data_IF_630841751652
#
_entry.id   IF_630841751652
#
_cell.length_a   1.000
_cell.length_b   1.000
_cell.length_c   1.000
_cell.angle_alpha   90.00
_cell.angle_beta   90.00
_cell.angle_gamma   90.00
#
_symmetry.space_group_name_H-M   'P 1'
#
loop_
_entity.id
_entity.type
_entity.pdbx_description
1 polymer ?
#
# COMPACT_ATOMS: atom_id res chain seq x y z
N UNK A 1 -24.38 -22.41 15.41
CA UNK A 1 -23.17 -22.33 13.95
C UNK A 1 -22.33 -21.32 14.56
N UNK A 2 -21.20 -21.10 15.08
CA UNK A 2 -20.11 -20.48 15.13
C UNK A 2 -19.26 -20.42 13.39
N UNK A 3 -20.06 -19.06 13.03
CA UNK A 3 -18.93 -18.98 11.52
C UNK A 3 -17.75 -18.41 12.60
N UNK A 4 -16.50 -18.69 12.36
CA UNK A 4 -15.41 -18.06 12.51
C UNK A 4 -15.35 -16.81 11.99
N UNK A 5 -14.76 -15.45 12.24
CA UNK A 5 -14.47 -14.79 11.46
C UNK A 5 -13.13 -14.51 10.73
N UNK A 6 -13.28 -14.62 9.75
CA UNK A 6 -11.82 -14.92 8.68
C UNK A 6 -11.84 -13.61 8.95
N UNK A 7 -10.55 -13.08 8.88
CA UNK A 7 -10.05 -11.46 8.87
C UNK A 7 -9.01 -11.32 7.33
N UNK A 8 -9.96 -11.52 6.47
CA UNK A 8 -8.61 -10.86 4.84
C UNK A 8 -8.57 -9.70 5.22
N UNK A 9 -7.53 -9.33 6.25
CA UNK A 9 -6.80 -7.72 6.10
C UNK A 9 -5.56 -7.06 5.49
N UNK A 10 -4.98 -8.49 4.68
CA UNK A 10 -4.23 -8.65 3.87
C UNK A 10 -3.79 -9.27 2.40
N UNK A 11 -3.29 -7.88 1.45
CA UNK A 11 -2.97 -8.59 0.22
C UNK A 11 -1.94 -7.98 -0.25
N UNK A 12 -1.36 -8.88 -1.36
CA UNK A 12 0.01 -8.85 -2.17
C UNK A 12 -0.30 -9.01 -3.35
N UNK A 13 0.52 -7.94 -4.17
CA UNK A 13 0.59 -7.83 -5.69
C UNK A 13 1.81 -7.74 -5.76
N UNK A 14 2.40 -8.38 -7.22
CA UNK A 14 3.31 -8.51 -7.68
C UNK A 14 3.32 -8.13 -9.01
N UNK A 15 4.24 -6.93 -9.76
CA UNK A 15 4.19 -6.50 -10.55
C UNK A 15 5.57 -6.37 -11.53
N UNK A 16 5.86 -6.16 -12.66
CA UNK A 16 7.34 -5.86 -13.32
C UNK A 16 6.96 -4.64 -14.19
N UNK A 17 7.89 -4.00 -14.55
CA UNK A 17 7.84 -3.17 -15.78
C UNK A 17 7.65 -3.70 -16.92
N UNK A 18 6.78 -2.72 -18.04
CA UNK A 18 6.05 -3.13 -18.97
C UNK A 18 6.89 -3.77 -19.97
N UNK A 19 6.43 -4.96 -20.62
CA UNK A 19 7.78 -5.79 -21.56
C UNK A 19 6.72 -5.53 -22.57
N UNK A 20 7.22 -5.63 -23.98
CA UNK A 20 6.61 -6.51 -24.87
C UNK A 20 6.38 -7.64 -25.59
N UNK A 21 6.86 -8.98 -24.58
CA UNK A 21 7.12 -10.34 -24.99
C UNK A 21 6.72 -10.57 -23.17
N UNK A 22 6.20 -11.75 -23.53
CA UNK A 22 6.28 -12.66 -22.39
C UNK A 22 8.00 -13.47 -21.73
N UNK A 23 8.24 -13.85 -22.82
CA UNK A 23 9.87 -13.89 -23.01
C UNK A 23 10.62 -13.46 -22.65
N UNK A 24 10.94 -11.92 -22.47
CA UNK A 24 11.77 -11.20 -22.11
C UNK A 24 12.02 -11.36 -20.39
N UNK A 25 13.38 -11.57 -20.23
CA UNK A 25 13.61 -11.27 -18.86
C UNK A 25 12.98 -10.06 -17.85
N UNK A 26 12.66 -9.98 -16.98
CA UNK A 26 11.89 -9.47 -16.00
C UNK A 26 12.81 -9.13 -14.90
N UNK A 27 13.84 -8.12 -15.00
CA UNK A 27 14.99 -7.62 -13.88
C UNK A 27 14.35 -7.04 -12.51
N UNK A 28 13.23 -6.23 -12.86
CA UNK A 28 13.02 -5.62 -12.06
C UNK A 28 11.28 -5.90 -11.52
N UNK A 29 11.51 -6.04 -10.18
CA UNK A 29 9.89 -6.78 -9.51
C UNK A 29 9.25 -5.81 -8.01
N UNK A 30 7.81 -5.24 -8.78
CA UNK A 30 7.30 -4.65 -8.04
C UNK A 30 6.70 -4.94 -6.95
N UNK A 31 6.56 -4.87 -5.48
CA UNK A 31 5.84 -5.70 -4.50
C UNK A 31 4.91 -5.21 -3.84
N UNK A 32 3.45 -4.94 -3.58
CA UNK A 32 3.02 -4.17 -2.91
C UNK A 32 1.94 -4.98 -2.19
N UNK A 33 2.36 -4.67 -1.02
CA UNK A 33 1.67 -4.88 0.23
C UNK A 33 0.58 -4.05 0.83
N UNK A 34 -0.41 -4.77 1.04
CA UNK A 34 -1.26 -3.89 2.19
C UNK A 34 -1.79 -4.14 3.15
N UNK A 35 -1.59 -3.66 4.48
CA UNK A 35 -2.54 -4.67 5.42
C UNK A 35 -3.56 -3.35 5.89
N UNK A 36 -5.39 -3.84 6.17
CA UNK A 36 -6.33 -2.96 6.95
C UNK A 36 -6.55 -3.30 7.69
N UNK A 37 -7.36 -2.28 8.94
CA UNK A 37 -7.74 -2.63 10.04
C UNK A 37 -8.25 -1.24 10.25
N UNK A 38 -7.73 -0.84 11.20
CA UNK A 38 -8.69 0.87 11.71
C UNK A 38 -7.87 1.78 10.50
N UNK A 39 -7.63 1.68 9.22
CA UNK A 39 -6.88 2.68 8.95
C UNK A 39 -6.20 1.71 7.37
N UNK A 40 -5.06 1.69 7.17
CA UNK A 40 -4.35 0.73 6.24
C UNK A 40 -3.00 1.12 6.09
N UNK A 41 -1.99 0.53 5.83
CA UNK A 41 -0.38 0.27 5.77
C UNK A 41 -0.28 -0.04 4.24
N UNK A 42 0.49 0.52 3.78
CA UNK A 42 1.17 -0.09 1.98
C UNK A 42 2.41 0.32 2.26
N UNK A 43 2.80 -0.90 1.88
CA UNK A 43 4.61 -0.78 1.28
C UNK A 43 4.86 -1.38 0.35
N UNK A 44 5.34 -0.57 -0.34
CA UNK A 44 5.85 -0.76 -1.65
C UNK A 44 7.37 -1.28 -1.74
N UNK A 45 7.88 -2.42 -2.16
CA UNK A 45 9.25 -2.86 -2.70
C UNK A 45 9.97 -2.96 -3.86
N UNK A 46 10.96 -2.32 -4.47
CA UNK A 46 11.31 -2.40 -5.81
C UNK A 46 12.96 -3.25 -5.43
N UNK A 47 12.53 -4.79 -6.21
CA UNK A 47 13.92 -5.42 -6.18
C UNK A 47 14.48 -4.67 -7.73
N UNK A 48 15.66 -4.99 -7.62
CA UNK A 48 16.99 -4.49 -8.87
C UNK A 48 17.46 -5.92 -8.97
N UNK A 49 17.15 -7.21 -9.83
CA UNK A 49 17.60 -8.47 -9.92
C UNK A 49 19.00 -8.41 -11.09
N UNK A 50 19.01 -6.96 -11.59
CA UNK A 50 20.19 -6.79 -12.57
C UNK A 50 21.75 -6.76 -12.09
N UNK A 51 22.23 -6.71 -13.08
CA UNK A 51 23.99 -6.36 -12.70
C UNK A 51 24.52 -5.06 -12.48
N UNK A 52 23.41 -4.10 -12.77
CA UNK A 52 24.09 -3.05 -13.25
C UNK A 52 22.82 -1.96 -11.91
N UNK A 53 23.16 -0.61 -11.91
CA UNK A 53 22.06 0.18 -11.07
C UNK A 53 20.95 0.14 -12.07
N UNK A 54 19.73 0.53 -11.51
CA UNK A 54 18.66 1.08 -12.30
C UNK A 54 18.10 2.45 -11.50
N UNK A 55 18.14 3.71 -12.41
CA UNK A 55 17.59 5.21 -12.00
C UNK A 55 15.82 4.87 -12.52
N UNK A 56 15.07 4.74 -11.28
CA UNK A 56 13.55 4.84 -11.75
C UNK A 56 12.78 5.91 -11.11
N UNK A 57 11.48 6.39 -12.03
CA UNK A 57 10.58 7.16 -11.01
C UNK A 57 9.28 6.41 -10.53
N UNK A 58 9.32 6.22 -9.19
CA UNK A 58 8.07 5.42 -8.35
C UNK A 58 7.11 6.66 -8.65
N UNK A 59 5.70 6.92 -8.97
CA UNK A 59 4.91 7.28 -8.70
C UNK A 59 3.38 6.69 -8.37
N UNK A 60 2.90 7.26 -7.20
CA UNK A 60 1.71 6.95 -6.56
C UNK A 60 1.07 7.99 -6.70
N UNK A 61 0.09 7.55 -7.15
CA UNK A 61 -1.57 8.28 -7.87
C UNK A 61 -2.54 7.91 -6.05
N UNK A 62 -2.93 9.16 -6.02
CA UNK A 62 -3.85 8.99 -4.73
C UNK A 62 -5.24 9.57 -5.25
N UNK A 63 -5.80 8.68 -4.66
CA UNK A 63 -7.74 9.17 -4.29
C UNK A 63 -8.42 8.47 -3.42
N UNK A 64 -9.83 9.10 -2.81
CA UNK A 64 -10.05 8.85 -1.90
C UNK A 64 -11.72 9.05 -2.47
N UNK A 65 -12.70 7.72 -2.22
CA UNK A 65 -14.06 8.31 -2.56
C UNK A 65 -14.77 7.77 -0.92
N UNK A 66 -15.88 8.99 -0.63
CA UNK A 66 -16.49 8.98 0.33
C UNK A 66 -18.21 8.37 0.30
N UNK A 67 -18.17 7.34 -1.08
CA UNK A 67 -19.54 7.52 -1.21
C UNK A 67 -19.89 6.01 -0.53
N UNK A 68 -21.07 6.22 -0.04
CA UNK A 68 -21.82 5.34 0.99
C UNK A 68 -22.45 3.92 0.04
N UNK A 69 -22.13 2.13 0.60
CA UNK A 69 -22.40 1.40 -0.22
C UNK A 69 -23.86 1.58 0.20
N UNK A 70 -24.87 2.17 0.20
CA UNK A 70 -26.10 2.99 0.03
C UNK A 70 -26.03 3.53 -1.21
N UNK A 71 -25.21 4.69 -1.90
CA UNK A 71 -24.84 5.77 -2.56
C UNK A 71 -24.46 4.90 -4.10
N UNK A 72 -24.01 3.89 -3.67
CA UNK A 72 -23.43 2.97 -4.41
C UNK A 72 -24.13 2.25 -5.66
N UNK A 73 -25.33 1.77 -4.83
CA UNK A 73 -26.80 1.36 -5.47
C UNK A 73 -27.96 2.12 -6.14
N UNK A 74 -27.79 3.45 -6.19
CA UNK A 74 -28.38 4.21 -6.32
C UNK A 74 -27.31 5.07 -7.78
N UNK A 75 -27.97 4.68 -9.31
CA UNK A 75 -27.47 5.43 -10.06
C UNK A 75 -27.21 6.93 -10.02
N UNK A 76 -26.88 7.74 -8.74
CA UNK A 76 -26.85 8.85 -8.58
C UNK A 76 -25.45 9.40 -8.33
N UNK A 77 -24.87 10.59 -9.22
CA UNK A 77 -23.57 11.14 -9.21
C UNK A 77 -23.47 11.29 -7.58
N UNK A 78 -22.48 11.17 -6.44
CA UNK A 78 -21.96 11.94 -5.29
C UNK A 78 -22.40 13.19 -5.35
N UNK A 79 -22.54 13.66 -4.21
CA UNK A 79 -23.05 14.79 -3.52
C UNK A 79 -22.36 15.74 -4.01
N UNK A 80 -20.99 15.23 -3.39
CA UNK A 80 -19.96 16.72 -3.15
C UNK A 80 -18.42 15.51 -3.72
N UNK A 81 -17.86 16.52 -4.48
CA UNK A 81 -16.41 15.96 -4.80
C UNK A 81 -15.50 16.35 -3.19
N UNK A 82 -14.56 15.69 -3.45
CA UNK A 82 -13.53 15.67 -1.84
C UNK A 82 -12.58 16.62 -2.52
N UNK A 83 -12.48 17.41 -1.46
CA UNK A 83 -10.89 18.54 -1.45
C UNK A 83 -9.91 17.99 -0.91
N UNK A 84 -8.49 18.26 -1.56
CA UNK A 84 -7.42 17.91 -1.11
C UNK A 84 -6.53 19.20 -0.40
N UNK A 85 -6.37 19.26 0.82
CA UNK A 85 -4.91 19.59 1.23
C UNK A 85 -3.82 18.59 1.56
N UNK A 86 -3.33 19.76 1.43
CA UNK A 86 -1.60 18.77 0.89
C UNK A 86 -0.58 19.71 2.43
N UNK A 87 0.18 18.83 3.55
CA UNK A 87 1.09 19.41 4.47
C UNK A 87 2.82 18.55 4.10
N UNK A 88 3.54 20.00 3.62
CA UNK A 88 4.03 19.14 2.99
C UNK A 88 5.36 18.96 4.36
N UNK A 89 5.21 18.93 4.91
CA UNK A 89 5.79 19.46 6.01
C UNK A 89 6.19 18.17 6.75
N UNK A 90 4.74 16.97 6.88
CA UNK A 90 4.38 15.86 7.34
C UNK A 90 4.54 15.08 6.00
N UNK A 91 4.55 15.57 4.81
CA UNK A 91 4.55 14.83 3.80
C UNK A 91 2.74 14.13 3.45
N UNK A 92 2.18 14.74 4.01
CA UNK A 92 0.32 14.41 4.32
C UNK A 92 -0.01 15.13 2.89
N UNK A 93 -1.30 13.62 2.17
CA UNK A 93 -2.46 14.26 1.53
C UNK A 93 -3.63 14.16 2.40
N UNK A 94 -4.54 15.27 2.31
CA UNK A 94 -6.12 15.02 3.64
C UNK A 94 -6.77 15.24 2.61
N UNK A 95 -7.60 14.37 1.98
CA UNK A 95 -9.13 14.08 1.53
C UNK A 95 -9.93 14.57 2.39
N UNK A 96 -10.33 15.58 2.07
CA UNK A 96 -12.13 16.22 3.09
C UNK A 96 -12.94 16.10 2.01
N UNK A 97 -13.67 15.47 2.50
CA UNK A 97 -15.61 15.26 2.18
C UNK A 97 -16.33 16.17 3.19
N UNK A 98 -16.74 17.12 2.30
CA UNK A 98 -18.11 17.80 3.31
C UNK A 98 -19.51 17.52 2.21
N UNK A 99 -20.96 17.32 2.75
CA UNK A 99 -22.06 16.71 2.45
C UNK A 99 -22.51 16.70 3.63
N UNK A 100 -24.53 17.13 3.75
CA UNK A 100 -25.50 16.64 3.90
C UNK A 100 -25.09 17.03 5.80
N UNK A 101 -24.22 17.85 6.39
CA UNK A 101 -23.64 17.89 7.26
C UNK A 101 -22.73 16.99 8.14
N UNK A 102 -22.26 16.12 7.27
CA UNK A 102 -21.26 15.05 7.78
C UNK A 102 -19.91 15.54 6.79
N UNK A 103 -19.10 15.31 8.18
CA UNK A 103 -17.41 15.77 7.23
C UNK A 103 -16.53 14.17 7.97
N UNK A 104 -16.01 13.84 6.63
CA UNK A 104 -15.04 12.91 6.59
C UNK A 104 -13.59 13.07 5.95
N UNK A 105 -12.47 12.31 6.65
CA UNK A 105 -11.65 12.82 5.88
C UNK A 105 -10.73 11.76 6.23
N UNK A 106 -9.36 11.70 4.79
CA UNK A 106 -8.34 10.11 4.93
C UNK A 106 -7.09 11.44 4.54
N UNK A 107 -6.10 10.82 5.70
CA UNK A 107 -4.85 11.04 5.28
C UNK A 107 -4.09 10.35 4.86
N UNK A 108 -3.46 10.51 3.89
CA UNK A 108 -2.39 9.39 3.76
C UNK A 108 -1.07 10.17 3.67
N UNK A 109 -0.34 9.69 4.56
CA UNK A 109 0.97 10.03 4.75
C UNK A 109 2.08 9.25 3.53
N UNK A 110 2.98 9.72 3.56
CA UNK A 110 4.23 8.81 2.77
C UNK A 110 5.50 9.52 3.98
N UNK A 111 6.40 8.33 3.47
CA UNK A 111 8.23 8.62 4.56
C UNK A 111 8.57 9.55 3.69
N UNK A 112 9.46 10.22 4.61
CA UNK A 112 10.62 11.11 4.07
C UNK A 112 11.02 11.02 2.98
N UNK A 113 11.17 12.41 1.55
CA UNK A 113 12.35 12.49 0.67
C UNK A 113 11.11 12.11 -0.61
N UNK A 114 9.96 11.68 -0.35
CA UNK A 114 8.80 12.05 -1.08
C UNK A 114 8.73 13.64 -1.46
N UNK A 115 8.27 13.61 -3.11
CA UNK A 115 8.05 14.94 -3.64
C UNK A 115 6.61 14.33 -4.04
N UNK A 116 5.42 16.08 -3.14
CA UNK A 116 4.11 15.35 -3.24
C UNK A 116 3.73 16.49 -4.16
N UNK A 117 2.63 16.45 -4.66
CA UNK A 117 1.91 17.12 -5.40
C UNK A 117 0.21 16.90 -6.15
N UNK A 118 -0.24 17.72 -5.99
CA UNK A 118 -2.07 17.47 -6.50
C UNK A 118 -2.07 15.69 -6.37
N UNK A 119 -2.50 15.21 -5.79
CA UNK A 119 -2.79 13.68 -5.38
C UNK A 119 -1.67 13.04 -5.52
N UNK A 120 -0.70 13.04 -5.88
CA UNK A 120 0.32 12.29 -6.20
C UNK A 120 1.47 12.52 -5.64
N UNK A 121 2.53 11.11 -4.67
CA UNK A 121 3.64 10.85 -4.84
C UNK A 121 4.50 10.52 -5.12
N UNK A 122 5.32 11.07 -5.48
CA UNK A 122 6.82 10.35 -5.98
C UNK A 122 8.08 10.48 -5.56
N UNK A 123 8.79 9.50 -6.14
CA UNK A 123 10.15 9.10 -5.75
C UNK A 123 11.52 9.08 -7.07
N UNK A 124 12.40 9.70 -6.78
CA UNK A 124 13.22 9.58 -7.94
C UNK A 124 13.76 8.66 -7.00
N UNK A 125 14.31 7.33 -7.71
CA UNK A 125 15.41 6.56 -7.15
C UNK A 125 16.51 5.84 -7.48
N UNK A 126 17.15 5.53 -6.79
CA UNK A 126 18.61 4.89 -7.27
C UNK A 126 18.54 3.55 -6.65
N UNK A 127 18.46 2.16 -7.77
CA UNK A 127 18.92 0.87 -6.92
C UNK A 127 19.65 0.41 -7.42
N UNK A 128 21.13 -0.12 -6.80
CA UNK A 128 22.22 -0.27 -6.82
C UNK A 128 21.71 -1.90 -7.89
N UNK A 129 23.35 -2.33 -8.05
CA UNK A 129 23.15 -3.71 -8.77
C UNK A 129 22.07 -5.00 -7.74
N UNK A 130 21.48 -5.64 -7.92
CA UNK A 130 20.89 -6.66 -6.81
C UNK A 130 20.24 -6.23 -5.52
N UNK A 131 20.36 -4.79 -5.44
CA UNK A 131 19.59 -4.37 -4.36
C UNK A 131 18.20 -4.14 -4.08
N UNK A 132 17.79 -3.81 -3.27
CA UNK A 132 15.83 -3.32 -2.81
C UNK A 132 15.99 -2.22 -2.32
N UNK A 133 14.67 -1.32 -3.23
CA UNK A 133 14.39 0.11 -2.34
C UNK A 133 12.80 -0.60 -2.07
N UNK A 134 12.55 0.65 -0.85
CA UNK A 134 11.26 0.44 -0.22
C UNK A 134 10.88 1.78 -0.17
N UNK A 135 9.53 1.94 0.38
CA UNK A 135 8.78 2.87 0.98
C UNK A 135 7.38 2.49 1.41
N UNK A 136 6.64 3.38 2.41
CA UNK A 136 5.92 2.63 3.27
C UNK A 136 4.82 4.07 2.90
N UNK A 137 3.18 3.53 2.92
CA UNK A 137 2.43 4.68 3.26
C UNK A 137 1.33 4.62 4.13
N UNK A 138 1.18 5.02 5.18
CA UNK A 138 0.47 5.12 6.22
C UNK A 138 -1.06 6.06 5.73
N UNK A 139 -2.11 5.12 5.76
CA UNK A 139 -3.76 5.75 5.72
C UNK A 139 -4.72 5.62 6.65
N UNK A 140 -4.60 7.04 7.24
CA UNK A 140 -5.60 7.03 8.37
C UNK A 140 -7.22 8.03 8.03
N UNK A 141 -8.23 7.03 8.70
CA UNK A 141 -9.42 7.73 8.15
C UNK A 141 -9.26 8.61 9.79
N UNK A 142 -10.30 9.84 9.37
CA UNK A 142 -10.98 10.75 10.21
C UNK A 142 -12.11 10.78 10.81
N UNK A 143 -12.35 10.55 11.89
CA UNK A 143 -14.05 10.45 12.60
C UNK A 143 -14.26 11.56 13.09
N UNK A 144 -15.28 12.20 13.47
CA UNK A 144 -15.29 13.68 14.43
C UNK A 144 -14.39 13.77 15.07
N UNK A 145 -13.59 14.41 13.63
CA UNK A 145 -12.08 15.27 14.02
C UNK A 145 -11.14 14.28 14.86
N UNK A 146 -11.54 13.36 15.36
CA UNK A 146 -10.61 12.00 15.86
C UNK A 146 -9.74 11.38 14.84
N UNK A 147 -8.51 11.60 14.71
CA UNK A 147 -7.72 10.54 13.82
C UNK A 147 -7.42 9.22 14.39
N UNK A 148 -7.73 8.01 13.66
CA UNK A 148 -8.07 6.88 13.83
C UNK A 148 -6.65 6.54 13.35
N UNK A 149 -5.63 5.52 14.25
CA UNK A 149 -4.38 5.21 14.25
C UNK A 149 -4.79 3.87 13.73
N UNK A 150 -4.08 3.44 12.85
CA UNK A 150 -4.01 2.18 11.66
C UNK A 150 -3.26 1.13 12.72
N UNK A 151 -4.14 -0.20 12.67
CA UNK A 151 -3.61 -1.14 13.60
C UNK A 151 -2.41 -1.52 13.14
N UNK A 152 -1.96 -1.50 11.70
CA UNK A 152 -0.71 -2.10 11.07
C UNK A 152 0.49 -0.53 10.55
N UNK A 153 1.19 -0.44 11.14
CA UNK A 153 1.48 0.80 10.89
C UNK A 153 3.25 0.92 9.95
N UNK A 154 4.20 1.80 10.05
CA UNK A 154 5.02 1.68 8.40
C UNK A 154 6.22 1.21 9.57
N UNK A 155 6.72 1.59 11.33
CA UNK A 155 7.10 1.53 11.68
C UNK A 155 7.58 0.13 12.36
N UNK A 156 6.25 -0.06 12.08
CA UNK A 156 6.37 -1.80 13.19
C UNK A 156 7.07 -2.87 11.43
N UNK A 157 7.48 -2.53 10.63
CA UNK A 157 7.82 -2.97 9.19
C UNK A 157 9.30 -2.61 9.56
N UNK A 158 10.30 -2.01 10.25
CA UNK A 158 11.24 -1.93 10.40
C UNK A 158 11.79 -2.96 12.09
N UNK A 159 11.48 -3.37 13.00
CA UNK A 159 11.12 -3.96 13.81
C UNK A 159 11.30 -5.35 14.19
N UNK A 160 10.51 -5.42 12.46
CA UNK A 160 10.45 -7.12 11.69
C UNK A 160 11.46 -7.33 11.09
N UNK A 161 12.53 -6.62 10.60
CA UNK A 161 13.98 -6.81 9.81
C UNK A 161 15.20 -6.78 10.77
N UNK A 162 15.31 -6.42 11.71
CA UNK A 162 16.63 -6.80 12.38
C UNK A 162 16.61 -8.52 12.77
N UNK A 163 15.36 -9.12 12.88
CA UNK A 163 14.95 -10.52 12.86
C UNK A 163 15.83 -11.33 11.38
N UNK A 164 16.74 -11.31 10.84
CA UNK A 164 17.29 -11.93 9.87
C UNK A 164 17.26 -13.17 9.78
N UNK A 165 16.24 -13.84 10.30
CA UNK A 165 15.84 -15.70 10.55
C UNK A 165 14.39 -15.54 9.17
N UNK A 166 14.03 -16.69 8.87
CA UNK A 166 12.80 -17.07 8.40
C UNK A 166 11.50 -16.55 9.31
N UNK A 167 10.88 -16.14 8.26
CA UNK A 167 9.72 -15.84 9.37
C UNK A 167 8.85 -16.95 9.72
N UNK A 168 9.07 -17.17 11.13
CA UNK A 168 8.81 -18.47 12.12
C UNK A 168 7.43 -17.85 12.34
N UNK A 169 6.19 -17.61 11.31
CA UNK A 169 5.15 -18.01 12.31
C UNK A 169 4.86 -17.70 13.80
N UNK A 170 4.93 -16.91 13.78
CA UNK A 170 4.08 -16.51 15.69
C UNK A 170 2.67 -16.95 15.71
N UNK A 171 1.77 -16.95 14.58
CA UNK A 171 1.09 -17.71 14.56
C UNK A 171 0.36 -18.57 13.09
N UNK A 172 0.84 -19.71 14.06
CA UNK A 172 0.37 -20.82 12.84
C UNK A 172 -0.55 -21.40 11.81
N UNK A 173 -0.42 -20.21 11.01
CA UNK A 173 -1.27 -21.11 9.65
C UNK A 173 -0.05 -20.55 8.41
N UNK A 174 -0.21 -21.86 8.00
CA UNK A 174 0.60 -21.63 6.38
C UNK A 174 -0.54 -21.61 5.66
N UNK A 175 -0.40 -20.42 4.64
CA UNK A 175 -1.31 -20.50 3.65
C UNK A 175 -0.48 -20.66 1.98
N UNK A 176 0.26 -22.01 1.86
CA UNK A 176 0.91 -22.25 0.76
C UNK A 176 -0.08 -22.97 -0.09
N UNK A 177 -0.37 -22.75 -1.51
CA UNK A 177 -0.87 -23.92 -2.39
C UNK A 177 -0.92 -24.77 -2.28
N UNK A 178 -1.42 -26.28 -2.39
CA UNK A 178 -1.29 -27.24 -2.11
C UNK A 178 -0.41 -27.71 -3.84
N UNK A 179 0.89 -27.34 -3.78
CA UNK A 179 1.86 -27.76 -4.89
C UNK A 179 2.91 -29.14 -4.46
N UNK A 180 2.07 -30.71 -4.95
CA UNK A 180 2.76 -31.40 -4.75
C UNK A 180 3.80 -31.72 -5.99
N UNK A 181 5.11 -31.59 -5.36
CA UNK A 181 5.78 -32.53 -6.81
C UNK A 181 6.38 -33.12 -6.30
N UNK A 182 6.22 -34.59 -6.38
CA UNK A 182 6.96 -35.50 -6.29
C UNK A 182 8.24 -35.36 -7.06
N UNK A 183 9.45 -35.21 -6.75
CA UNK A 183 10.69 -35.85 -7.11
C UNK A 183 10.84 -37.27 -7.10
N UNK A 184 11.11 -38.27 -8.21
CA UNK A 184 12.12 -38.83 -8.12
C UNK A 184 11.72 -40.16 -9.48
N UNK A 185 12.74 -39.62 -10.83
CA UNK A 185 13.18 -40.54 -11.60
C UNK A 185 13.33 -39.93 -12.20
#
# INVERSE_FOLDING_TARGET
MSAKEVNYFWSTHYATLPFESIFESHPITIIRRRAAGNGAREEIIIHNYKTEPVDLTLSVQLDADFVDIIELKSSQDPEAKPVIEINPEECQHIFVYRANGICRKTIIQCESGAQIENKKISFNINIPAKEVWRTCLTIRPVWEDDIIEPEYLCKDLDENQTAGGHPTLKDGVCFGPPARLLGDR
#
